data_IF_839522510809
#
_entry.id   IF_839522510809
#
_cell.length_a   1.000
_cell.length_b   1.000
_cell.length_c   1.000
_cell.angle_alpha   90.00
_cell.angle_beta   90.00
_cell.angle_gamma   90.00
#
_symmetry.space_group_name_H-M   'P 1'
#
loop_
_entity.id
_entity.type
_entity.pdbx_description
1 polymer ?
#
# COMPACT_ATOMS: atom_id res chain seq x y z
N UNK A 1 10.98 -31.56 5.23
CA UNK A 1 11.06 -31.26 4.05
C UNK A 1 10.16 -31.38 3.60
N UNK A 2 9.14 -30.12 3.03
CA UNK A 2 8.25 -29.77 1.95
C UNK A 2 7.05 -29.65 3.02
N UNK A 3 7.08 -28.53 3.77
CA UNK A 3 5.57 -28.30 4.02
C UNK A 3 4.77 -27.03 2.72
N UNK A 4 4.32 -27.73 1.77
CA UNK A 4 3.46 -26.76 0.89
C UNK A 4 2.56 -26.69 1.93
N UNK A 5 2.68 -25.35 2.03
CA UNK A 5 1.41 -23.81 2.65
C UNK A 5 0.76 -23.25 1.53
N UNK A 6 0.10 -24.27 0.54
CA UNK A 6 -1.42 -24.13 -0.27
C UNK A 6 -2.04 -23.21 0.75
N UNK A 7 -1.92 -21.88 0.66
CA UNK A 7 -2.47 -21.17 1.02
C UNK A 7 -3.73 -20.60 -0.04
N UNK A 8 -4.59 -21.30 0.19
CA UNK A 8 -5.80 -20.74 -1.18
C UNK A 8 -6.71 -19.82 0.15
N UNK A 9 -6.38 -18.91 -0.21
CA UNK A 9 -6.87 -17.40 0.40
C UNK A 9 -7.77 -17.28 -0.30
N UNK A 10 -8.87 -18.57 0.00
CA UNK A 10 -10.41 -18.06 -0.35
C UNK A 10 -10.72 -16.78 0.61
N UNK A 11 -10.03 -15.70 0.05
CA UNK A 11 -10.84 -14.75 0.49
C UNK A 11 -11.92 -14.33 -0.12
N UNK A 12 -13.34 -14.42 0.69
CA UNK A 12 -14.65 -14.06 0.37
C UNK A 12 -15.02 -12.80 0.28
N UNK A 13 -14.60 -11.86 -0.91
CA UNK A 13 -14.11 -10.57 -1.57
C UNK A 13 -15.59 -9.97 -1.26
N UNK A 14 -15.92 -9.63 0.12
CA UNK A 14 -17.29 -8.24 0.54
C UNK A 14 -16.09 -6.67 0.43
N UNK A 15 -17.01 -6.20 -1.13
CA UNK A 15 -16.40 -4.66 -0.81
C UNK A 15 -16.76 -3.83 -0.02
N UNK A 16 -15.99 -3.01 0.52
CA UNK A 16 -14.84 -2.54 -0.06
C UNK A 16 -13.76 -3.00 0.89
N UNK A 17 -12.63 -3.41 0.60
CA UNK A 17 -11.52 -3.94 1.10
C UNK A 17 -10.63 -2.51 0.29
N UNK A 18 -10.19 -1.50 1.31
CA UNK A 18 -9.63 -0.27 0.74
C UNK A 18 -8.42 -0.26 -0.37
N UNK A 19 -8.39 0.70 -1.12
CA UNK A 19 -7.51 0.30 -2.43
C UNK A 19 -5.99 0.42 -2.17
N UNK A 20 -6.11 0.77 -0.95
CA UNK A 20 -4.27 0.56 -0.62
C UNK A 20 -4.29 -0.73 0.25
N UNK A 21 -4.90 -1.43 0.95
CA UNK A 21 -4.51 -2.62 1.01
C UNK A 21 -4.55 -4.14 0.35
N UNK A 22 -5.30 -4.01 -0.58
CA UNK A 22 -5.09 -4.61 -2.00
C UNK A 22 -3.71 -4.54 -2.78
N UNK A 23 -3.54 -2.92 -2.90
CA UNK A 23 -1.68 -2.65 -3.17
C UNK A 23 -0.86 -3.29 -2.28
N UNK A 24 -0.80 -3.37 -1.45
CA UNK A 24 0.06 -3.84 -0.24
C UNK A 24 0.55 -5.20 -0.05
N UNK A 25 -0.88 -5.37 -0.39
CA UNK A 25 -1.58 -7.56 -0.28
C UNK A 25 -0.54 -7.95 -1.42
N UNK A 26 -0.82 -7.11 -2.96
CA UNK A 26 -0.03 -7.59 -4.33
C UNK A 26 1.53 -7.05 -4.16
N UNK A 27 2.02 -6.10 -3.54
CA UNK A 27 3.34 -5.52 -3.41
C UNK A 27 3.98 -6.93 -2.17
N UNK A 28 3.01 -7.31 -0.88
CA UNK A 28 4.00 -8.03 -0.22
C UNK A 28 3.81 -9.34 -0.90
N UNK A 29 2.95 -10.03 -1.61
CA UNK A 29 2.99 -11.16 -2.42
C UNK A 29 4.41 -11.80 -3.66
N UNK A 30 4.62 -10.25 -3.79
CA UNK A 30 5.84 -10.03 -4.88
C UNK A 30 7.18 -10.09 -4.48
N UNK A 31 7.04 -10.34 -2.89
CA UNK A 31 8.42 -10.51 -2.26
C UNK A 31 8.91 -9.46 -1.65
N UNK A 32 7.84 -7.94 -1.52
CA UNK A 32 8.95 -6.38 -0.79
C UNK A 32 7.76 -7.29 0.24
N UNK A 33 8.42 -6.85 1.54
CA UNK A 33 8.37 -7.13 2.83
C UNK A 33 8.22 -5.82 3.38
N UNK A 34 6.97 -5.23 4.70
CA UNK A 34 7.03 -4.25 5.20
C UNK A 34 7.41 -3.98 6.60
N UNK A 35 8.69 -3.32 6.52
CA UNK A 35 9.12 -3.21 8.06
C UNK A 35 8.97 -2.39 8.93
N UNK A 36 8.76 -2.09 10.16
CA UNK A 36 9.25 -1.38 11.19
C UNK A 36 10.06 -0.36 10.64
N UNK A 37 10.76 0.84 10.44
CA UNK A 37 11.73 1.89 10.61
C UNK A 37 11.90 2.39 11.97
N UNK A 38 13.58 1.83 12.34
CA UNK A 38 13.68 2.06 13.66
C UNK A 38 13.28 3.67 14.50
N UNK A 39 13.10 4.55 13.30
CA UNK A 39 12.97 5.74 13.78
C UNK A 39 11.49 6.08 13.51
N UNK A 40 10.81 4.94 13.07
CA UNK A 40 9.45 5.12 13.04
C UNK A 40 8.80 5.48 14.29
N UNK A 41 8.09 6.86 13.65
CA UNK A 41 7.01 8.09 14.52
C UNK A 41 5.55 8.05 14.14
N UNK A 42 4.73 7.57 14.23
CA UNK A 42 3.53 7.84 14.19
C UNK A 42 2.77 8.73 15.07
N UNK A 43 1.89 9.61 14.31
CA UNK A 43 1.24 11.09 14.79
C UNK A 43 -0.15 10.70 15.88
N UNK A 44 -0.66 9.47 15.58
CA UNK A 44 -1.59 9.05 16.39
C UNK A 44 -0.89 8.21 17.42
N UNK A 45 -1.01 8.71 19.05
CA UNK A 45 0.19 8.21 20.11
C UNK A 45 -0.70 6.87 20.74
N UNK A 46 -1.38 6.09 20.05
CA UNK A 46 -1.71 5.09 20.53
C UNK A 46 -0.83 4.25 19.64
N UNK A 47 -1.06 4.37 18.61
CA UNK A 47 -0.38 3.13 17.96
C UNK A 47 1.06 3.46 17.70
N UNK A 48 1.79 4.76 17.31
CA UNK A 48 3.12 5.25 18.28
C UNK A 48 3.84 4.10 19.11
N UNK A 49 2.80 4.23 20.27
CA UNK A 49 3.29 3.35 21.52
C UNK A 49 3.16 1.79 21.26
N UNK A 50 2.48 1.72 20.58
CA UNK A 50 2.34 0.03 20.16
C UNK A 50 3.52 -0.27 18.97
N UNK A 51 3.81 0.96 18.05
CA UNK A 51 5.03 0.61 17.10
C UNK A 51 6.50 0.40 18.18
N UNK A 52 6.10 1.65 18.69
CA UNK A 52 7.45 1.76 19.82
C UNK A 52 7.85 0.30 20.69
N UNK A 53 6.78 -0.57 20.88
CA UNK A 53 6.74 -1.82 21.52
C UNK A 53 7.30 -2.74 20.47
N UNK A 54 6.51 -2.75 19.66
CA UNK A 54 6.96 -3.73 18.27
C UNK A 54 8.19 -3.71 17.77
N UNK A 55 8.60 -2.34 17.32
CA UNK A 55 10.24 -2.06 17.24
C UNK A 55 10.99 -2.50 18.22
N UNK A 56 11.01 -2.67 19.57
CA UNK A 56 12.11 -3.23 20.66
C UNK A 56 12.00 -4.52 20.67
N UNK A 57 11.08 -5.42 19.61
CA UNK A 57 10.52 -6.81 20.15
C UNK A 57 11.46 -7.95 18.49
N UNK A 58 12.61 -7.16 17.73
CA UNK A 58 13.04 -7.12 16.13
C UNK A 58 12.21 -6.49 15.37
N UNK A 59 12.80 -6.37 14.42
CA UNK A 59 12.84 -5.90 12.82
C UNK A 59 11.87 -7.62 12.18
N UNK A 60 10.54 -7.96 12.72
CA UNK A 60 10.03 -8.70 11.71
C UNK A 60 9.11 -7.94 11.09
N UNK A 61 9.22 -8.76 10.15
CA UNK A 61 7.97 -8.49 8.83
C UNK A 61 6.66 -8.23 10.26
N UNK A 62 5.74 -7.25 9.86
CA UNK A 62 4.38 -7.17 9.70
C UNK A 62 3.58 -8.31 9.93
N UNK A 63 3.77 -8.89 9.18
CA UNK A 63 3.06 -10.36 9.00
C UNK A 63 3.09 -11.55 10.16
N UNK A 64 4.13 -11.06 11.08
CA UNK A 64 4.72 -11.93 12.32
C UNK A 64 4.46 -10.63 13.34
N UNK A 65 3.97 -10.02 13.45
CA UNK A 65 3.38 -8.87 14.55
C UNK A 65 1.86 -9.81 14.52
N UNK A 66 1.53 -9.09 16.18
CA UNK A 66 0.40 -9.28 16.53
C UNK A 66 -0.43 -8.33 15.88
N UNK A 67 -1.31 -8.51 14.52
CA UNK A 67 -2.09 -7.83 14.12
C UNK A 67 -3.12 -7.00 14.53
N UNK A 68 -3.30 -8.44 15.28
CA UNK A 68 -5.21 -7.72 16.63
C UNK A 68 -4.75 -6.65 17.20
N UNK A 69 -3.15 -6.92 17.84
CA UNK A 69 -2.98 -6.03 18.54
C UNK A 69 -2.69 -4.27 18.08
N UNK A 70 -1.76 -4.44 17.04
CA UNK A 70 -1.65 -3.32 16.39
C UNK A 70 -2.88 -2.59 15.54
N UNK A 71 -4.53 -3.33 15.48
CA UNK A 71 -5.36 -3.03 14.95
C UNK A 71 -6.10 -2.42 16.02
N UNK A 72 -6.07 -2.81 17.16
CA UNK A 72 -6.94 -2.25 18.41
C UNK A 72 -7.41 -1.02 18.78
N UNK A 73 -8.16 -0.56 18.48
CA UNK A 73 -8.60 0.94 19.14
C UNK A 73 -8.11 1.88 17.86
N UNK A 74 -8.22 1.36 16.54
CA UNK A 74 -7.85 2.16 15.50
C UNK A 74 -9.39 2.35 14.80
N UNK A 75 -9.64 3.84 14.58
CA UNK A 75 -10.52 3.86 13.68
C UNK A 75 -10.09 4.52 12.40
N UNK A 76 -11.26 4.35 11.37
CA UNK A 76 -11.19 4.43 9.71
C UNK A 76 -12.57 4.76 9.14
N UNK A 77 -11.95 4.36 7.98
CA UNK A 77 -13.33 4.51 6.19
C UNK A 77 -13.01 2.80 6.54
N UNK A 78 -12.97 2.28 6.88
CA UNK A 78 -13.41 0.40 6.16
C UNK A 78 -13.53 -0.52 7.72
N UNK A 79 -14.21 -1.12 7.75
CA UNK A 79 -14.76 -1.92 8.90
C UNK A 79 -13.82 -2.84 8.59
N UNK A 80 -12.86 -3.53 8.10
CA UNK A 80 -11.81 -4.38 8.03
C UNK A 80 -10.55 -3.96 8.76
N UNK A 81 -10.46 -3.91 10.20
CA UNK A 81 -9.32 -3.19 10.64
C UNK A 81 -7.28 -3.66 10.29
N UNK A 82 -7.49 -4.15 9.84
CA UNK A 82 -6.41 -4.65 8.88
C UNK A 82 -6.33 -3.55 7.78
N UNK A 83 -7.17 -3.02 7.31
CA UNK A 83 -6.91 -2.43 6.01
C UNK A 83 -7.11 -0.82 6.70
N UNK A 84 -7.52 -0.46 7.88
CA UNK A 84 -7.45 0.97 8.59
C UNK A 84 -6.25 1.01 8.95
N UNK A 85 -5.28 -0.43 9.83
CA UNK A 85 -4.26 -0.06 10.30
C UNK A 85 -2.92 0.12 8.98
N UNK A 86 -3.22 -0.72 7.71
CA UNK A 86 -2.52 -0.27 6.98
C UNK A 86 -2.70 0.72 6.28
N UNK A 87 -3.65 2.06 5.67
CA UNK A 87 -4.19 2.62 5.52
C UNK A 87 -3.54 4.20 6.87
N UNK A 88 -3.52 3.62 8.01
CA UNK A 88 -2.73 4.64 8.68
C UNK A 88 -1.32 4.48 8.78
N UNK A 89 -0.82 3.39 8.40
CA UNK A 89 0.89 2.97 8.71
C UNK A 89 1.51 3.46 6.81
N UNK A 90 0.78 3.31 5.74
CA UNK A 90 0.67 3.43 5.03
C UNK A 90 1.16 5.47 4.75
N UNK A 91 -0.18 5.97 5.06
CA UNK A 91 -0.50 7.51 4.67
C UNK A 91 -0.91 8.42 5.77
N UNK A 92 -0.40 8.03 7.25
CA UNK A 92 -0.64 8.63 8.35
C UNK A 92 -1.09 9.95 8.02
N UNK A 93 -2.53 10.33 8.84
CA UNK A 93 -3.14 11.68 8.56
C UNK A 93 -3.05 12.05 7.58
N UNK A 94 -3.49 11.26 6.41
CA UNK A 94 -3.31 11.75 4.79
C UNK A 94 -5.21 12.47 4.99
N UNK A 95 -6.03 12.10 5.67
CA UNK A 95 -7.03 12.81 5.62
C UNK A 95 -7.33 14.02 5.73
N UNK A 96 -6.30 15.14 6.67
CA UNK A 96 -6.35 15.96 7.07
C UNK A 96 -5.07 16.61 6.11
N UNK A 97 -4.75 16.10 4.87
CA UNK A 97 -3.73 16.92 3.92
C UNK A 97 -2.30 16.77 4.20
N UNK A 98 -2.42 16.44 5.54
CA UNK A 98 -0.61 16.26 6.62
C UNK A 98 0.21 15.39 5.49
N UNK A 99 1.74 16.18 5.19
CA UNK A 99 2.78 14.75 4.68
C UNK A 99 3.60 14.38 5.48
N UNK A 100 3.10 13.13 6.44
CA UNK A 100 3.85 12.67 7.28
C UNK A 100 4.91 11.50 6.38
N UNK A 101 5.88 10.79 7.02
CA UNK A 101 6.44 10.03 6.95
C UNK A 101 5.71 8.62 7.44
N UNK A 102 5.82 7.80 5.99
CA UNK A 102 5.24 6.43 6.64
C UNK A 102 6.40 5.62 7.64
N UNK A 103 5.55 5.07 8.80
CA UNK A 103 6.68 4.01 9.46
C UNK A 103 7.36 2.91 8.48
N UNK A 104 6.46 2.77 7.47
CA UNK A 104 7.00 1.32 6.54
C UNK A 104 8.31 1.61 6.04
N UNK A 105 9.36 0.64 5.91
CA UNK A 105 10.22 0.44 4.86
C UNK A 105 9.84 -0.88 4.39
N UNK A 106 9.80 -0.93 3.01
CA UNK A 106 9.60 -2.16 2.26
C UNK A 106 10.94 -2.21 1.62
N UNK A 107 11.12 -3.68 1.89
CA UNK A 107 12.59 -4.48 1.66
C UNK A 107 11.94 -5.71 0.31
N UNK A 108 13.19 -5.60 -0.12
CA UNK A 108 12.50 -6.73 -1.78
C UNK A 108 13.61 -7.96 -1.03
N UNK A 109 12.95 -8.84 0.00
CA UNK A 109 12.94 -10.42 -0.14
C UNK A 109 12.70 -11.43 -1.46
N UNK A 110 13.35 -11.69 -2.66
CA UNK A 110 12.97 -12.99 -3.25
C UNK A 110 12.61 -14.14 -2.86
N UNK A 111 12.90 -14.54 -1.72
CA UNK A 111 12.41 -16.05 -0.95
C UNK A 111 11.18 -15.98 -0.75
N UNK A 112 10.80 -14.42 0.23
CA UNK A 112 9.67 -14.35 0.31
C UNK A 112 8.45 -14.66 -1.05
N UNK A 113 8.79 -14.13 -2.18
CA UNK A 113 7.68 -13.98 -3.23
C UNK A 113 6.98 -15.18 -3.49
N UNK A 114 5.86 -15.02 -3.07
CA UNK A 114 4.96 -15.86 -3.65
C UNK A 114 4.29 -15.84 -5.61
N UNK A 115 4.27 -16.62 -5.95
CA UNK A 115 4.25 -16.88 -7.53
C UNK A 115 2.25 -16.49 -7.74
N UNK A 116 1.77 -15.04 -7.89
CA UNK A 116 0.58 -14.79 -7.99
C UNK A 116 -0.05 -13.97 -9.20
N UNK A 117 -1.23 -14.24 -9.59
CA UNK A 117 -1.46 -13.72 -11.02
C UNK A 117 -2.83 -12.75 -10.45
N UNK A 118 -2.50 -11.35 -10.89
CA UNK A 118 -3.62 -10.43 -10.85
C UNK A 118 -4.66 -10.87 -11.79
N UNK A 119 -5.52 -10.92 -11.63
CA UNK A 119 -7.02 -10.95 -12.88
C UNK A 119 -7.53 -9.44 -12.67
N UNK A 120 -7.42 -8.57 -13.61
CA UNK A 120 -8.41 -7.55 -13.77
C UNK A 120 -9.49 -7.86 -15.07
N UNK A 121 -10.32 -6.97 -15.13
CA UNK A 121 -10.83 -6.41 -16.55
C UNK A 121 -10.44 -5.12 -17.00
N UNK A 122 -9.31 -5.23 -18.12
CA UNK A 122 -9.07 -4.42 -19.02
C UNK A 122 -7.50 -3.94 -18.64
N UNK A 123 -6.81 -2.93 -18.88
CA UNK A 123 -5.55 -2.66 -18.41
C UNK A 123 -5.10 -1.91 -16.91
N UNK A 124 -4.01 -1.92 -16.36
CA UNK A 124 -3.68 -1.69 -14.96
C UNK A 124 -4.20 -0.27 -15.05
N UNK A 125 -4.46 0.19 -13.98
CA UNK A 125 -5.26 1.38 -13.18
C UNK A 125 -6.74 1.13 -14.18
N UNK A 126 -7.47 0.59 -14.42
CA UNK A 126 -8.94 -0.06 -14.46
C UNK A 126 -9.84 1.45 -14.80
N UNK A 127 -10.57 1.60 -13.61
CA UNK A 127 -11.53 3.06 -14.52
C UNK A 127 -11.25 4.05 -14.83
N UNK A 128 -9.80 4.43 -14.23
CA UNK A 128 -8.87 5.37 -14.57
C UNK A 128 -8.51 5.53 -16.30
N UNK A 129 -8.51 4.14 -16.98
CA UNK A 129 -8.32 4.40 -18.16
C UNK A 129 -9.27 4.88 -18.94
N UNK A 130 -10.92 4.39 -18.49
CA UNK A 130 -11.64 4.65 -19.11
C UNK A 130 -12.27 6.26 -18.87
N UNK A 131 -11.65 6.93 -18.33
CA UNK A 131 -11.96 8.28 -17.94
C UNK A 131 -10.88 9.46 -18.81
N UNK A 132 -11.45 10.77 -19.16
CA UNK A 132 -10.78 11.92 -20.01
C UNK A 132 -9.50 12.00 -18.67
N UNK A 133 -7.73 11.29 -19.55
CA UNK A 133 -7.20 11.79 -18.75
C UNK A 133 -6.68 13.11 -18.22
N UNK A 134 -7.38 14.46 -18.58
CA UNK A 134 -7.14 15.62 -18.52
C UNK A 134 -7.84 16.16 -16.99
N UNK A 135 -8.90 14.84 -16.62
CA UNK A 135 -9.96 15.28 -15.46
C UNK A 135 -8.60 15.31 -14.26
N UNK A 136 -9.11 16.36 -13.49
CA UNK A 136 -7.95 15.95 -12.32
C UNK A 136 -8.85 15.24 -10.78
N UNK A 137 -7.87 14.75 -9.97
CA UNK A 137 -8.38 13.56 -8.84
C UNK A 137 -9.02 14.42 -7.67
N UNK A 138 -10.51 14.50 -7.16
CA UNK A 138 -10.48 14.68 -6.02
C UNK A 138 -10.14 14.73 -4.72
N UNK A 139 -9.01 13.67 -4.89
CA UNK A 139 -8.43 13.44 -4.00
C UNK A 139 -7.32 14.22 -3.93
N UNK A 140 -6.37 14.26 -3.03
CA UNK A 140 -5.44 15.21 -2.90
C UNK A 140 -4.04 13.80 -3.33
N UNK A 141 -2.84 14.33 -4.19
CA UNK A 141 -1.84 13.71 -4.72
C UNK A 141 -1.12 12.72 -4.03
N UNK A 142 -1.38 12.94 -2.57
CA UNK A 142 -0.47 12.59 -1.57
C UNK A 142 -1.19 11.54 -1.09
N UNK A 143 -2.71 11.50 -1.20
CA UNK A 143 -3.37 9.46 -0.95
C UNK A 143 -3.59 9.12 -2.21
N UNK A 144 -2.27 9.60 -2.92
CA UNK A 144 -2.12 8.68 -4.47
C UNK A 144 -0.62 8.11 -3.97
N UNK A 145 0.35 7.79 -3.03
CA UNK A 145 1.38 6.90 -2.72
C UNK A 145 0.84 5.62 -2.98
N UNK A 146 1.94 5.19 -3.09
CA UNK A 146 2.35 3.41 -3.22
C UNK A 146 3.11 2.73 -1.99
N UNK A 147 2.94 2.04 -1.96
CA UNK A 147 3.81 0.74 -1.07
C UNK A 147 5.00 0.99 -1.52
N UNK A 148 5.99 1.96 -0.84
CA UNK A 148 7.52 2.09 -0.82
C UNK A 148 7.89 2.90 -2.62
N UNK A 149 6.62 3.59 -3.17
CA UNK A 149 6.83 4.74 -3.94
C UNK A 149 5.86 6.33 -3.63
N UNK A 150 6.77 7.08 -3.53
CA UNK A 150 5.81 8.51 -3.32
C UNK A 150 5.61 8.89 -4.59
N UNK A 151 4.51 9.05 -4.53
CA UNK A 151 3.94 10.31 -6.12
C UNK A 151 4.65 11.22 -6.72
N UNK A 152 4.89 11.82 -5.70
CA UNK A 152 5.98 13.35 -5.83
C UNK A 152 7.53 13.00 -6.47
N UNK A 153 7.81 11.75 -5.56
CA UNK A 153 9.26 11.35 -6.22
C UNK A 153 9.59 11.22 -7.67
N UNK A 154 7.94 9.89 -7.98
CA UNK A 154 7.75 9.81 -9.65
C UNK A 154 8.05 10.99 -10.37
N UNK A 155 7.26 11.61 -10.19
CA UNK A 155 6.77 12.98 -10.43
C UNK A 155 7.91 13.81 -10.71
N UNK A 156 8.71 13.88 -10.30
CA UNK A 156 10.03 14.80 -9.86
C UNK A 156 10.68 13.85 -10.91
N UNK A 157 10.94 12.56 -11.03
CA UNK A 157 11.47 12.17 -11.71
C UNK A 157 11.17 11.70 -12.83
N UNK A 158 10.04 12.10 -13.68
CA UNK A 158 9.58 12.46 -15.27
C UNK A 158 9.15 13.76 -15.70
N UNK A 159 9.96 14.46 -14.39
CA UNK A 159 9.81 16.26 -14.98
C UNK A 159 8.28 16.81 -15.31
N UNK A 160 7.64 16.47 -14.37
CA UNK A 160 5.70 16.50 -13.62
C UNK A 160 5.66 17.78 -12.82
N UNK A 161 4.91 18.68 -12.94
CA UNK A 161 4.50 19.61 -11.82
C UNK A 161 4.02 18.98 -10.58
N UNK A 162 4.60 19.42 -9.36
CA UNK A 162 4.06 18.98 -8.11
C UNK A 162 2.79 20.00 -7.99
N UNK A 163 1.76 19.22 -8.44
CA UNK A 163 0.36 19.53 -8.38
C UNK A 163 -0.86 19.17 -6.88
N UNK A 164 -1.52 19.82 -6.20
CA UNK A 164 -2.24 19.20 -5.09
C UNK A 164 -3.53 18.53 -5.55
N UNK A 165 -3.94 18.51 -6.58
CA UNK A 165 -4.54 17.42 -7.59
C UNK A 165 -4.00 17.36 -8.71
N UNK A 166 -4.03 16.36 -9.38
CA UNK A 166 -3.07 15.40 -10.20
C UNK A 166 -3.94 14.99 -11.28
N UNK A 167 -3.79 15.16 -12.67
CA UNK A 167 -4.51 14.37 -13.81
C UNK A 167 -4.77 13.11 -13.28
N UNK A 168 -5.59 12.64 -14.07
CA UNK A 168 -5.81 10.75 -14.10
C UNK A 168 -4.86 10.08 -14.94
N UNK A 169 -4.40 10.91 -16.09
CA UNK A 169 -3.72 10.75 -16.38
C UNK A 169 -2.31 10.11 -15.53
N UNK A 170 -1.71 11.24 -15.07
CA UNK A 170 -0.82 10.55 -13.95
C UNK A 170 -1.04 9.52 -13.03
N UNK A 171 -1.78 9.66 -12.71
CA UNK A 171 -1.89 8.41 -11.19
C UNK A 171 -2.37 7.12 -12.54
N UNK A 172 -3.22 7.28 -13.69
CA UNK A 172 -2.78 5.59 -14.57
C UNK A 172 -1.35 5.54 -14.50
N UNK A 173 -0.22 6.83 -15.46
CA UNK A 173 0.59 6.28 -15.64
C UNK A 173 1.96 5.64 -14.14
N UNK A 174 1.40 6.40 -13.04
CA UNK A 174 2.27 6.01 -11.55
C UNK A 174 1.66 4.74 -11.37
N UNK A 175 0.29 4.24 -11.27
CA UNK A 175 0.20 2.79 -10.61
C UNK A 175 0.30 1.80 -12.02
N UNK A 176 0.19 1.60 -13.53
CA UNK A 176 1.32 0.99 -14.11
C UNK A 176 3.18 0.75 -13.94
N UNK A 177 3.58 2.21 -13.24
CA UNK A 177 4.68 2.04 -13.69
C UNK A 177 5.21 1.37 -12.52
N UNK A 178 4.52 1.20 -10.99
CA UNK A 178 4.31 0.35 -9.85
C UNK A 178 4.22 -1.22 -10.19
N UNK A 179 3.30 -1.19 -11.00
CA UNK A 179 3.06 -2.53 -11.17
C UNK A 179 4.23 -3.43 -12.37
N UNK A 180 5.25 -2.15 -12.72
CA UNK A 180 6.17 -2.72 -13.83
C UNK A 180 7.19 -2.54 -12.70
N UNK A 181 7.27 -1.89 -11.85
CA UNK A 181 8.76 -1.92 -11.04
C UNK A 181 8.85 -3.63 -10.32
N UNK A 182 7.23 -3.85 -9.96
CA UNK A 182 7.22 -4.93 -8.82
C UNK A 182 7.57 -6.71 -9.40
N UNK A 183 7.25 -6.75 -10.75
CA UNK A 183 7.63 -7.61 -11.60
C UNK A 183 6.32 -8.24 -11.24
N UNK A 184 4.56 -7.59 -11.30
CA UNK A 184 3.94 -7.99 -10.83
C UNK A 184 3.19 -9.19 -12.55
N UNK A 185 2.72 -10.30 -12.48
CA UNK A 185 2.05 -10.91 -13.25
C UNK A 185 0.81 -10.40 -13.32
N UNK A 186 0.20 -9.48 -13.90
CA UNK A 186 -1.06 -8.95 -14.30
C UNK A 186 -1.55 -9.63 -15.81
N UNK A 187 -2.55 -10.59 -15.98
CA UNK A 187 -2.98 -10.96 -16.86
C UNK A 187 -4.15 -10.22 -16.61
N UNK A 188 -4.39 -9.73 -18.58
CA UNK A 188 -5.85 -8.98 -18.43
C UNK A 188 -6.45 -9.92 -19.28
N UNK A 189 -8.15 -10.43 -19.08
CA UNK A 189 -9.05 -11.09 -19.40
C UNK A 189 -9.90 -10.25 -19.99
#
# INVERSE_FOLDING_TARGET
>A
LSLSLSLSLSLSLSPPLSFSLWICLSYLLSGYTPYLSPEASHPNPLLHSKLGRACLTVSLALSVQDLEYLCEGLEGRSSNPVAVLFDSLLLPDSDFGLDHTSPLEWRYEPERAIPHLVLGKGPPGGAWHAMEGSMLTLSLANWMELPGLKLKDWMREKRRSDDTHVGLSVVTNFLVSFYQRGSFAVLQL
#
